data_IF_175705461261
#
_entry.id   IF_175705461261
#
_cell.length_a   1.000
_cell.length_b   1.000
_cell.length_c   1.000
_cell.angle_alpha   90.00
_cell.angle_beta   90.00
_cell.angle_gamma   90.00
#
_symmetry.space_group_name_H-M   'P 1'
#
loop_
_entity.id
_entity.type
_entity.pdbx_description
1 polymer ?
#
# COMPACT_ATOMS: atom_id res chain seq x y z
N UNK A 1 -2.10 -9.59 -7.09
CA UNK A 1 -2.99 -9.41 -5.99
C UNK A 1 -3.85 -8.51 -5.54
N UNK A 2 -4.88 -8.51 -4.89
CA UNK A 2 -5.76 -7.08 -4.14
C UNK A 2 -5.23 -6.12 -3.28
N UNK A 3 -5.38 -4.96 -3.71
CA UNK A 3 -5.13 -3.69 -2.91
C UNK A 3 -6.14 -3.21 -2.45
N UNK A 4 -6.28 -2.79 -1.11
CA UNK A 4 -7.03 -1.91 -0.86
C UNK A 4 -6.33 -0.93 -0.27
N UNK A 5 -6.66 0.34 -0.07
CA UNK A 5 -5.74 1.48 0.58
C UNK A 5 -7.17 2.15 1.19
N UNK A 6 -6.82 2.34 2.47
CA UNK A 6 -8.10 2.89 2.96
C UNK A 6 -7.65 4.21 4.17
N UNK A 7 -8.67 5.09 4.16
CA UNK A 7 -8.54 6.08 5.21
C UNK A 7 -9.70 5.56 6.08
N UNK A 8 -9.67 6.57 7.50
CA UNK A 8 -10.64 6.21 8.24
C UNK A 8 -12.03 7.01 7.76
N UNK A 9 -11.51 7.87 6.96
CA UNK A 9 -12.93 8.26 6.35
C UNK A 9 -14.14 7.67 4.71
N UNK A 10 -12.49 6.91 4.68
CA UNK A 10 -13.28 6.26 2.84
C UNK A 10 -12.14 5.32 2.27
N UNK A 11 -12.83 4.93 1.73
CA UNK A 11 -11.54 4.10 0.39
C UNK A 11 -11.08 4.69 -0.63
N UNK A 12 -9.57 4.87 -0.64
CA UNK A 12 -8.76 5.54 -1.83
C UNK A 12 -8.62 4.36 -3.26
N UNK A 13 -8.49 3.44 -2.67
CA UNK A 13 -8.45 2.61 -4.06
C UNK A 13 -8.36 0.81 -3.50
N UNK A 14 -9.27 0.17 -4.18
CA UNK A 14 -9.51 -0.85 -4.21
C UNK A 14 -9.30 -1.66 -6.09
N UNK A 15 -8.46 -2.70 -5.62
CA UNK A 15 -8.37 -3.24 -7.54
C UNK A 15 -7.14 -4.69 -7.29
N UNK A 16 -7.26 -5.04 -8.28
CA UNK A 16 -5.46 -6.05 -8.23
C UNK A 16 -4.60 -5.04 -9.52
N UNK A 17 -3.38 -5.56 -8.94
CA UNK A 17 -2.54 -4.83 -9.07
C UNK A 17 -1.25 -6.15 -8.83
N UNK A 18 -0.25 -5.25 -9.64
CA UNK A 18 1.46 -6.69 -9.35
C UNK A 18 2.33 -5.92 -7.98
N UNK A 19 1.61 -5.11 -7.16
CA UNK A 19 2.20 -4.53 -6.53
C UNK A 19 1.73 -3.35 -5.88
N UNK A 20 2.76 -2.78 -4.75
CA UNK A 20 2.85 -1.54 -4.20
C UNK A 20 3.87 -1.58 -3.96
N UNK A 21 4.81 -0.38 -3.25
CA UNK A 21 5.46 0.23 -2.51
C UNK A 21 5.30 1.08 -1.85
N UNK A 22 5.91 0.94 -0.52
CA UNK A 22 5.97 1.68 0.66
C UNK A 22 6.64 2.39 1.40
N UNK A 23 6.18 3.19 2.25
CA UNK A 23 7.67 4.35 3.23
C UNK A 23 7.50 3.49 4.44
N UNK A 24 8.20 2.81 4.37
CA UNK A 24 8.32 1.93 5.87
C UNK A 24 8.59 2.78 6.51
N UNK A 25 9.13 2.12 7.68
CA UNK A 25 9.45 2.77 8.59
C UNK A 25 11.22 3.04 8.42
N UNK A 26 11.64 1.98 7.84
CA UNK A 26 13.08 2.01 7.73
C UNK A 26 13.51 2.02 6.05
N UNK A 27 12.62 2.24 5.60
CA UNK A 27 12.95 2.70 4.09
C UNK A 27 11.77 2.19 3.61
N UNK A 28 12.09 2.19 1.87
CA UNK A 28 11.05 1.91 0.95
C UNK A 28 11.19 0.13 0.57
N UNK A 29 9.95 -0.27 0.46
CA UNK A 29 9.80 -1.47 0.41
C UNK A 29 9.13 -1.74 -0.06
N UNK A 30 8.76 -2.80 -1.12
CA UNK A 30 7.66 -3.76 -1.92
C UNK A 30 7.26 -4.53 -1.83
N UNK A 31 5.83 -4.82 -1.96
CA UNK A 31 4.71 -6.01 -1.25
C UNK A 31 4.50 -6.46 -3.05
N UNK A 32 5.22 -7.53 -3.64
CA UNK A 32 4.37 -7.77 -4.97
C UNK A 32 3.40 -9.21 -5.01
N UNK A 33 3.30 -9.33 -5.82
CA UNK A 33 1.85 -10.23 -5.89
C UNK A 33 2.38 -11.94 -5.32
N UNK A 34 2.24 -12.43 -4.40
CA UNK A 34 1.90 -13.88 -3.76
C UNK A 34 3.34 -13.63 -2.77
N UNK A 35 3.20 -12.50 -1.99
CA UNK A 35 4.20 -12.16 -0.80
C UNK A 35 3.08 -13.20 0.41
N UNK A 36 4.92 -13.19 1.11
CA UNK A 36 4.06 -13.61 2.11
C UNK A 36 3.39 -13.36 3.63
N UNK A 37 2.77 -13.08 4.64
CA UNK A 37 1.86 -12.71 4.98
C UNK A 37 2.92 -11.60 6.14
N UNK A 38 2.35 -10.47 6.41
CA UNK A 38 3.28 -9.49 6.64
C UNK A 38 2.67 -8.56 7.36
N UNK A 39 3.21 -7.99 8.38
CA UNK A 39 2.08 -6.65 9.05
C UNK A 39 3.62 -5.70 9.57
N UNK A 40 3.26 -4.32 8.84
CA UNK A 40 4.62 -3.53 8.89
C UNK A 40 4.02 -1.68 9.20
N UNK A 41 4.64 -1.05 10.15
CA UNK A 41 3.92 0.21 10.04
C UNK A 41 4.79 0.89 8.73
N UNK A 42 4.43 1.86 8.46
CA UNK A 42 4.51 2.92 7.48
C UNK A 42 4.63 4.38 7.97
N UNK A 43 5.93 5.16 7.30
CA UNK A 43 6.31 6.58 8.27
C UNK A 43 5.70 6.96 6.74
N UNK A 44 6.29 8.88 7.03
CA UNK A 44 5.33 9.63 5.97
C UNK A 44 6.32 9.42 4.78
N UNK A 45 5.61 9.85 4.04
CA UNK A 45 6.07 9.20 2.28
C UNK A 45 5.37 8.81 1.41
N UNK A 46 5.53 8.00 0.54
CA UNK A 46 4.54 7.79 -0.59
C UNK A 46 3.85 6.37 -0.37
N UNK A 47 2.61 6.25 -1.38
CA UNK A 47 2.53 4.69 -1.87
C UNK A 47 2.48 4.99 -2.81
N UNK A 48 2.95 3.93 -3.60
CA UNK A 48 2.97 3.95 -4.91
C UNK A 48 2.35 2.27 -5.52
N UNK A 49 1.25 3.07 -6.11
CA UNK A 49 0.35 1.54 -6.86
C UNK A 49 1.35 1.00 -8.06
N UNK A 50 1.64 -0.18 -8.10
CA UNK A 50 2.07 -1.02 -9.91
C UNK A 50 1.11 -2.11 -10.12
N UNK A 51 0.98 -0.92 -11.46
CA UNK A 51 -0.20 -1.54 -12.14
C UNK A 51 0.35 -2.03 -13.50
N UNK A 52 -0.24 -3.52 -13.71
CA UNK A 52 0.04 -4.13 -14.83
C UNK A 52 0.50 -3.27 -16.08
N UNK A 53 0.10 -2.06 -16.73
CA UNK A 53 -0.03 -1.42 -17.91
C UNK A 53 0.97 -0.77 -18.07
N UNK A 54 1.31 0.05 -16.82
CA UNK A 54 2.11 1.40 -17.12
C UNK A 54 2.22 2.50 -16.09
N UNK A 55 0.47 3.00 -16.00
CA UNK A 55 0.24 3.78 -14.95
C UNK A 55 0.76 3.35 -13.67
N UNK A 56 1.45 4.17 -12.50
CA UNK A 56 1.17 3.98 -11.16
C UNK A 56 0.72 5.23 -10.73
N UNK A 57 -0.45 5.23 -10.06
CA UNK A 57 -0.75 5.70 -8.78
C UNK A 57 -0.16 5.95 -7.41
N UNK A 58 0.03 7.26 -7.26
CA UNK A 58 0.61 7.26 -5.90
C UNK A 58 0.06 8.26 -4.74
N UNK A 59 0.24 7.88 -3.38
CA UNK A 59 -0.41 8.59 -2.82
C UNK A 59 0.63 9.17 -1.29
N UNK A 60 0.30 10.66 -1.12
CA UNK A 60 1.30 11.19 -0.17
C UNK A 60 0.26 10.89 0.96
N UNK A 61 1.31 9.89 2.27
CA UNK A 61 0.35 9.76 3.48
C UNK A 61 1.74 10.18 4.36
N UNK A 62 0.89 10.34 5.65
CA UNK A 62 1.83 10.55 7.03
C UNK A 62 1.98 9.81 7.65
N UNK A 63 1.65 8.57 7.68
CA UNK A 63 1.73 7.24 8.35
C UNK A 63 0.75 6.22 8.06
N UNK A 64 0.73 5.13 9.01
CA UNK A 64 0.21 3.96 8.76
C UNK A 64 0.80 2.66 8.89
N UNK A 65 -0.20 1.78 8.41
CA UNK A 65 -0.10 0.68 8.22
C UNK A 65 -0.10 -0.54 7.39
N UNK A 66 0.67 -1.32 7.00
CA UNK A 66 0.25 -2.74 5.92
C UNK A 66 0.10 -3.80 6.58
N UNK A 67 -1.44 -4.27 5.77
CA UNK A 67 -1.18 -6.30 5.94
C UNK A 67 -0.95 -6.97 5.09
N UNK A 68 -0.46 -7.84 5.00
CA UNK A 68 -0.63 -8.92 3.86
C UNK A 68 -0.99 -9.98 4.47
N UNK A 69 -2.14 -10.91 4.03
CA UNK A 69 -2.94 -11.91 4.30
C UNK A 69 -3.19 -12.61 3.27
N UNK A 70 -3.47 -13.58 2.65
CA UNK A 70 -3.62 -14.61 1.94
C UNK A 70 -3.87 -13.44 0.04
N UNK A 71 -2.33 -13.57 -0.22
CA UNK A 71 -2.15 -12.60 -1.70
C UNK A 71 -3.60 -11.35 -1.60
N UNK A 72 -3.88 -10.80 -0.32
CA UNK A 72 -4.61 -9.13 -0.24
C UNK A 72 -3.64 -8.81 0.79
N UNK A 73 -3.33 -7.36 0.51
CA UNK A 73 -3.26 -6.48 0.79
C UNK A 73 -3.75 -5.21 1.03
N UNK A 74 -3.95 -5.24 2.62
CA UNK A 74 -4.62 -3.38 3.00
C UNK A 74 -3.70 -3.11 3.41
N UNK A 75 -3.49 -1.62 3.02
CA UNK A 75 -2.64 -0.66 3.60
C UNK A 75 -3.77 0.37 4.34
N UNK A 76 -3.54 0.59 5.66
CA UNK A 76 -4.25 1.53 6.49
C UNK A 76 -3.71 2.98 6.46
N UNK A 77 -4.24 4.06 5.90
CA UNK A 77 -3.03 5.43 6.45
C UNK A 77 -4.07 6.32 7.00
N UNK A 78 -2.82 6.99 7.34
CA UNK A 78 -3.21 8.45 8.63
C UNK A 78 -2.59 9.89 7.16
N UNK A 79 -3.49 10.45 7.11
CA UNK A 79 -3.31 12.20 6.67
C UNK A 79 -2.83 12.08 5.33
N UNK A 80 -3.57 11.93 4.33
CA UNK A 80 -3.27 11.83 2.74
C UNK A 80 -3.48 13.32 2.60
N UNK A 81 -1.93 13.38 1.96
CA UNK A 81 -2.20 14.62 1.96
C UNK A 81 -2.04 15.24 0.23
#
# INVERSE_FOLDING_TARGET
MLLEILSPEKKLFSGEVLGVQLPGIGGLFEILDKHAPLVSALGVGQVKVLHKASASETYSIKGGFVEVLNNKTTVLVEGVL
#
